data_IF_125309973524
#
_entry.id   IF_125309973524
#
_cell.length_a   1.000
_cell.length_b   1.000
_cell.length_c   1.000
_cell.angle_alpha   90.00
_cell.angle_beta   90.00
_cell.angle_gamma   90.00
#
_symmetry.space_group_name_H-M   'P 1'
#
loop_
_entity.id
_entity.type
_entity.pdbx_description
1 polymer ?
#
# COMPACT_ATOMS: atom_id res chain seq x y z
N UNK A 1 19.24 -10.63 -3.86
CA UNK A 1 18.75 -8.83 -4.37
C UNK A 1 17.19 -8.94 -4.54
N UNK A 2 16.37 -9.99 -4.61
CA UNK A 2 15.06 -9.60 -4.39
C UNK A 2 14.43 -9.92 -2.82
N UNK A 3 15.41 -10.29 -2.18
CA UNK A 3 14.61 -9.32 -0.26
C UNK A 3 14.49 -8.38 -0.52
N UNK A 4 15.59 -7.23 -0.57
CA UNK A 4 15.74 -5.72 -0.29
C UNK A 4 14.18 -5.29 -1.34
N UNK A 5 14.22 -5.70 -2.56
CA UNK A 5 12.83 -5.36 -3.20
C UNK A 5 11.70 -5.33 -2.81
N UNK A 6 11.24 -6.81 -1.93
CA UNK A 6 10.28 -7.50 -1.16
C UNK A 6 10.27 -6.61 0.06
N UNK A 7 11.39 -6.36 0.57
CA UNK A 7 11.51 -4.83 1.99
C UNK A 7 11.02 -3.61 1.78
N UNK A 8 11.09 -3.21 0.50
CA UNK A 8 11.00 -2.01 0.21
C UNK A 8 9.48 -2.20 -0.20
N UNK A 9 8.71 -3.20 -1.06
CA UNK A 9 7.58 -2.75 -1.15
C UNK A 9 6.75 -3.26 -0.09
N UNK A 10 7.07 -4.39 1.02
CA UNK A 10 6.27 -4.04 2.48
C UNK A 10 6.20 -3.02 2.88
N UNK A 11 7.34 -2.20 3.30
CA UNK A 11 7.53 -0.92 3.61
C UNK A 11 6.48 0.29 3.29
N UNK A 12 6.37 0.25 1.72
CA UNK A 12 5.53 1.05 0.75
C UNK A 12 4.34 0.72 1.32
N UNK A 13 3.56 -0.48 1.61
CA UNK A 13 2.24 -1.01 1.46
C UNK A 13 2.15 -0.70 3.19
N UNK A 14 2.70 -0.75 3.99
CA UNK A 14 2.80 -0.41 5.56
C UNK A 14 2.72 1.33 5.39
N UNK A 15 3.25 1.83 4.96
CA UNK A 15 2.81 3.53 4.74
C UNK A 15 1.63 3.32 4.08
N UNK A 16 1.53 3.62 3.06
CA UNK A 16 -0.11 3.30 2.32
C UNK A 16 -1.37 3.19 3.46
N UNK A 17 -1.19 1.89 4.24
CA UNK A 17 -1.87 1.31 5.18
C UNK A 17 -2.40 2.36 6.13
N UNK A 18 -1.10 2.89 6.54
CA UNK A 18 -1.29 3.81 7.69
C UNK A 18 -2.04 5.33 6.92
N UNK A 19 -1.06 5.74 5.66
CA UNK A 19 -1.95 6.99 5.66
C UNK A 19 -3.43 6.54 5.10
N UNK A 20 -4.15 5.45 5.12
CA UNK A 20 -5.45 4.95 4.61
C UNK A 20 -5.97 5.25 6.10
N UNK A 21 -5.48 4.80 6.81
CA UNK A 21 -6.10 5.06 8.43
C UNK A 21 -5.99 6.55 8.59
N UNK A 22 -4.93 7.19 8.29
CA UNK A 22 -4.87 8.63 8.89
C UNK A 22 -6.24 9.65 8.09
N UNK A 23 -6.47 9.73 7.12
CA UNK A 23 -7.30 9.94 5.92
C UNK A 23 -8.69 10.01 6.30
N UNK A 24 -9.02 8.31 6.54
CA UNK A 24 -9.84 7.37 6.85
C UNK A 24 -10.70 8.10 8.51
N UNK A 25 -9.64 8.90 9.30
CA UNK A 25 -10.37 9.44 10.47
C UNK A 25 -10.21 11.36 10.53
N UNK A 26 -9.72 11.17 8.98
CA UNK A 26 -10.16 12.79 8.89
C UNK A 26 -11.51 13.57 8.87
N UNK A 27 -11.89 14.54 9.28
CA UNK A 27 -13.02 15.02 8.82
C UNK A 27 -13.56 15.39 7.89
N UNK A 28 -12.01 16.37 7.19
CA UNK A 28 -12.56 16.59 5.74
C UNK A 28 -11.66 15.65 4.96
N UNK A 29 -11.73 13.93 4.83
CA UNK A 29 -11.27 13.20 4.17
C UNK A 29 -11.61 13.23 2.84
N UNK A 30 -10.45 13.33 1.70
CA UNK A 30 -10.65 13.38 0.20
C UNK A 30 -10.99 11.86 -0.04
N UNK A 31 -12.26 11.41 -0.38
CA UNK A 31 -12.49 9.82 -0.53
C UNK A 31 -11.99 9.46 -2.23
N UNK A 32 -11.57 10.40 -3.55
CA UNK A 32 -10.95 10.10 -4.81
C UNK A 32 -9.66 10.00 -4.11
N UNK A 33 -8.61 10.59 -2.85
CA UNK A 33 -7.67 10.28 -2.63
C UNK A 33 -7.31 8.85 -2.09
N UNK A 34 -8.17 8.72 -1.18
CA UNK A 34 -8.18 7.47 -0.19
C UNK A 34 -8.99 6.21 -1.03
N UNK A 35 -9.20 6.27 -2.59
CA UNK A 35 -9.54 5.22 -3.13
C UNK A 35 -8.16 5.12 -4.15
N UNK A 36 -7.84 6.38 -4.64
CA UNK A 36 -5.94 5.72 -5.31
C UNK A 36 -5.13 5.30 -4.30
N UNK A 37 -5.54 5.40 -2.79
CA UNK A 37 -3.92 5.15 -2.18
C UNK A 37 -4.47 3.21 -1.91
N UNK A 38 -6.15 2.57 -1.77
CA UNK A 38 -6.07 1.27 -2.10
C UNK A 38 -6.03 0.87 -3.27
N UNK A 39 -6.15 1.20 -4.27
CA UNK A 39 -5.82 0.96 -5.58
C UNK A 39 -4.57 0.54 -5.73
N UNK A 40 -3.92 1.69 -4.81
CA UNK A 40 -2.09 1.55 -5.26
C UNK A 40 -1.42 0.69 -3.89
N UNK A 41 -2.22 0.20 -2.98
CA UNK A 41 -2.03 -0.95 -2.05
C UNK A 41 -2.22 -2.23 -2.51
N UNK A 42 -3.75 -2.63 -3.09
CA UNK A 42 -3.79 -3.72 -4.12
C UNK A 42 -3.01 -3.94 -5.18
N UNK A 43 -2.27 -2.83 -5.29
CA UNK A 43 -1.60 -3.32 -6.81
C UNK A 43 0.15 -3.75 -6.07
N UNK A 44 0.57 -3.13 -4.72
CA UNK A 44 1.64 -3.39 -4.42
C UNK A 44 1.56 -4.98 -3.83
N UNK A 45 0.46 -5.29 -2.86
CA UNK A 45 0.06 -6.59 -2.37
C UNK A 45 0.29 -7.52 -3.69
N UNK A 46 -0.15 -7.78 -4.97
CA UNK A 46 -0.41 -8.60 -6.15
C UNK A 46 1.39 -8.52 -6.34
N UNK A 47 2.02 -7.43 -6.25
CA UNK A 47 3.36 -7.81 -6.86
C UNK A 47 3.97 -8.23 -5.55
N UNK A 48 3.66 -8.35 -4.21
CA UNK A 48 4.16 -8.91 -3.19
C UNK A 48 4.36 -10.69 -3.45
N UNK A 49 2.74 -10.26 -3.69
CA UNK A 49 2.62 -11.91 -3.83
C UNK A 49 3.07 -12.86 -4.95
N UNK A 50 3.35 -12.23 -6.44
CA UNK A 50 4.17 -12.52 -7.45
C UNK A 50 5.74 -12.80 -7.10
N UNK A 51 6.02 -12.17 -6.03
CA UNK A 51 7.65 -12.40 -5.60
C UNK A 51 8.11 -13.49 -4.82
N UNK A 52 7.03 -13.25 -3.73
CA UNK A 52 6.85 -14.54 -2.96
C UNK A 52 6.36 -16.11 -3.29
N UNK A 53 6.05 -16.15 -4.12
CA UNK A 53 5.49 -17.28 -5.30
C UNK A 53 6.23 -17.81 -6.10
N UNK A 54 7.41 -16.96 -6.31
CA UNK A 54 8.57 -17.52 -7.42
C UNK A 54 9.98 -17.63 -6.57
#
# INVERSE_FOLDING_TARGET
MAVSHIRALQKKHERLEEKIHQELNHPARDDQAIKKMKLERLYIQEQLERLQHH
#
